data_IF_023669772455
#
_entry.id   IF_023669772455
#
_cell.length_a   1.000
_cell.length_b   1.000
_cell.length_c   1.000
_cell.angle_alpha   90.00
_cell.angle_beta   90.00
_cell.angle_gamma   90.00
#
_symmetry.space_group_name_H-M   'P 1'
#
loop_
_entity.id
_entity.type
_entity.pdbx_description
1 polymer ?
#
# COMPACT_ATOMS: atom_id res chain seq x y z
N UNK A 1 -12.02 0.71 7.59
CA UNK A 1 -12.28 1.62 6.02
C UNK A 1 -11.97 0.66 5.08
N UNK A 2 -12.45 0.63 4.18
CA UNK A 2 -11.83 -0.81 2.95
C UNK A 2 -11.09 0.46 2.34
N UNK A 3 -9.42 0.15 1.78
CA UNK A 3 -9.18 0.80 1.11
C UNK A 3 -7.54 0.56 0.81
N UNK A 4 -7.15 0.56 -0.67
CA UNK A 4 -6.32 0.84 -1.64
C UNK A 4 -4.71 1.70 -1.68
N UNK A 5 -5.29 2.72 -1.15
CA UNK A 5 -4.56 3.91 -0.83
C UNK A 5 -3.22 3.76 0.49
N UNK A 6 -2.22 3.68 0.07
CA UNK A 6 -0.97 3.41 0.90
C UNK A 6 -1.04 4.74 2.00
N UNK A 7 -1.18 6.10 1.76
CA UNK A 7 -2.01 6.93 3.13
C UNK A 7 -2.45 6.66 4.46
N UNK A 8 -3.58 5.28 3.92
CA UNK A 8 -4.59 5.22 4.30
C UNK A 8 -4.22 3.80 5.10
N UNK A 9 -3.31 3.24 4.57
CA UNK A 9 -3.10 1.90 5.27
C UNK A 9 -1.37 2.52 6.40
N UNK A 10 -0.91 2.79 5.84
CA UNK A 10 0.43 3.71 7.07
C UNK A 10 -0.52 3.76 8.17
N UNK A 11 -0.95 4.88 8.50
CA UNK A 11 -1.76 5.43 9.44
C UNK A 11 -3.48 4.72 10.00
N UNK A 12 -3.28 3.74 9.58
CA UNK A 12 -4.44 3.01 10.37
C UNK A 12 -3.78 2.41 11.70
N UNK A 13 -4.78 2.31 13.06
CA UNK A 13 -4.12 1.79 13.76
C UNK A 13 -3.96 0.21 14.03
N UNK A 14 -5.20 -0.58 13.30
CA UNK A 14 -4.86 -2.06 12.93
C UNK A 14 -5.54 -2.42 11.29
N UNK A 15 -4.91 -3.59 10.48
CA UNK A 15 -5.48 -3.92 9.65
C UNK A 15 -5.47 -4.97 9.71
N UNK A 16 -6.61 -5.47 8.75
CA UNK A 16 -7.02 -7.00 8.22
C UNK A 16 -6.67 -7.40 7.04
N UNK A 17 -6.05 -8.64 6.93
CA UNK A 17 -5.28 -8.85 5.99
C UNK A 17 -6.53 -9.73 5.54
N UNK A 18 -6.74 -9.81 4.50
CA UNK A 18 -7.76 -11.63 3.79
C UNK A 18 -7.24 -11.87 2.48
N UNK A 19 -7.50 -13.40 2.56
CA UNK A 19 -6.85 -13.72 1.19
C UNK A 19 -8.22 -15.24 1.09
N UNK A 20 -8.84 -14.82 0.50
CA UNK A 20 -10.18 -15.44 -0.42
C UNK A 20 -10.69 -16.13 0.44
N UNK A 21 -11.68 -14.75 1.23
CA UNK A 21 -12.32 -14.99 2.37
C UNK A 21 -11.87 -15.50 3.72
N UNK A 22 -10.97 -15.36 3.79
CA UNK A 22 -9.93 -15.82 5.24
C UNK A 22 -9.30 -14.78 5.68
N UNK A 23 -8.99 -14.61 7.23
CA UNK A 23 -8.13 -13.76 7.65
C UNK A 23 -6.93 -14.35 7.79
N UNK A 24 -5.88 -13.70 7.30
CA UNK A 24 -4.30 -14.14 7.29
C UNK A 24 -3.54 -13.47 7.94
N UNK A 25 -3.65 -12.06 8.42
CA UNK A 25 -3.13 -11.11 9.36
C UNK A 25 -4.27 -10.12 9.97
N UNK A 26 -3.65 -9.96 10.98
CA UNK A 26 -4.34 -8.37 12.14
C UNK A 26 -3.29 -8.24 13.00
N UNK A 27 -3.02 -6.99 12.43
CA UNK A 27 -2.31 -6.02 13.61
C UNK A 27 -1.99 -4.87 13.13
N UNK A 28 -1.03 -4.21 13.49
CA UNK A 28 -0.69 -2.62 13.09
C UNK A 28 0.09 -3.11 11.46
N UNK A 29 0.57 -1.91 10.62
CA UNK A 29 1.20 -1.77 9.70
C UNK A 29 2.77 -2.33 10.33
N UNK A 30 3.42 -1.91 11.51
CA UNK A 30 4.49 -2.40 11.65
C UNK A 30 4.35 -3.91 11.72
N UNK A 31 3.67 -4.37 13.11
CA UNK A 31 3.28 -6.33 13.24
C UNK A 31 3.44 -7.05 11.84
N UNK A 32 2.46 -6.37 10.90
CA UNK A 32 2.21 -7.18 9.53
C UNK A 32 3.75 -7.34 8.80
N UNK A 33 4.24 -5.92 8.68
CA UNK A 33 5.48 -5.68 7.26
C UNK A 33 6.70 -6.58 7.93
N UNK A 34 6.48 -6.97 9.29
CA UNK A 34 7.50 -7.91 10.17
C UNK A 34 7.70 -9.08 10.00
N UNK A 35 6.21 -9.37 10.28
CA UNK A 35 5.51 -10.68 10.07
C UNK A 35 4.57 -11.36 9.52
N UNK A 36 4.13 -10.89 8.34
CA UNK A 36 3.03 -11.10 7.35
C UNK A 36 3.92 -10.93 5.56
N UNK A 37 4.10 -11.85 5.23
CA UNK A 37 4.62 -12.35 3.59
C UNK A 37 3.71 -11.32 2.79
N UNK A 38 2.29 -11.57 2.67
CA UNK A 38 1.40 -11.20 2.03
C UNK A 38 1.20 -10.06 2.31
N UNK A 39 1.10 -9.46 2.72
CA UNK A 39 0.83 -7.93 3.49
C UNK A 39 2.22 -7.42 2.83
N UNK A 40 3.28 -7.73 2.93
CA UNK A 40 4.64 -7.42 2.42
C UNK A 40 4.46 -7.12 1.08
N UNK A 41 4.00 -8.34 0.64
CA UNK A 41 3.87 -8.41 -1.29
C UNK A 41 2.79 -7.06 -1.61
N UNK A 42 1.48 -7.55 -0.94
CA UNK A 42 0.65 -6.75 -1.16
C UNK A 42 0.68 -5.07 -1.37
N UNK A 43 1.61 -4.75 -0.12
CA UNK A 43 2.51 -3.47 0.33
C UNK A 43 3.03 -2.90 -0.65
N UNK A 44 4.01 -3.45 -1.15
CA UNK A 44 5.21 -3.32 -2.20
C UNK A 44 4.55 -3.13 -3.90
N UNK A 45 3.02 -3.82 -3.40
CA UNK A 45 2.40 -3.72 -4.92
C UNK A 45 1.90 -2.39 -5.18
N UNK A 46 1.81 -1.83 -4.08
CA UNK A 46 0.69 -0.49 -4.06
C UNK A 46 1.52 0.59 -4.05
N UNK A 47 2.83 0.27 -3.31
CA UNK A 47 3.85 1.47 -2.98
C UNK A 47 4.71 1.74 -4.64
N UNK A 48 4.88 0.74 -5.69
CA UNK A 48 5.24 0.95 -6.41
C UNK A 48 4.20 1.84 -7.61
N UNK A 49 2.88 1.37 -7.21
CA UNK A 49 1.82 1.97 -8.20
C UNK A 49 1.55 3.89 -7.73
N UNK A 50 2.57 3.94 -6.61
CA UNK A 50 1.88 5.68 -6.26
C UNK A 50 3.61 5.98 -6.95
N UNK A 51 4.89 5.61 -7.14
CA UNK A 51 5.92 6.12 -7.72
C UNK A 51 5.73 6.23 -9.10
N UNK A 52 5.06 5.87 -9.66
CA UNK A 52 4.87 5.51 -11.45
C UNK A 52 3.69 6.93 -11.77
N UNK A 53 2.90 7.41 -10.88
CA UNK A 53 1.94 8.23 -11.43
C UNK A 53 2.98 9.45 -10.71
N UNK A 54 3.31 9.47 -9.35
CA UNK A 54 4.25 11.10 -9.64
C UNK A 54 5.76 11.36 -10.44
N UNK A 55 5.93 10.13 -11.01
CA UNK A 55 6.54 10.54 -12.13
C UNK A 55 6.21 10.96 -13.53
N UNK A 56 4.93 10.42 -13.71
CA UNK A 56 4.24 10.93 -15.45
C UNK A 56 3.82 12.03 -14.73
N UNK A 57 2.93 12.50 -13.62
CA UNK A 57 2.98 13.83 -13.11
C UNK A 57 4.08 15.05 -13.36
N UNK A 58 5.59 14.66 -13.00
CA UNK A 58 6.50 15.99 -13.13
C UNK A 58 6.81 15.98 -14.49
N UNK A 59 6.95 14.83 -15.95
CA UNK A 59 7.07 14.85 -17.02
C UNK A 59 6.49 16.08 -17.77
N UNK A 60 5.05 15.60 -17.34
CA UNK A 60 3.40 16.54 -17.97
C UNK A 60 3.90 18.16 -17.65
N UNK A 61 4.30 18.20 -16.48
CA UNK A 61 4.78 19.47 -16.30
C UNK A 61 6.23 20.27 -16.70
N UNK A 62 6.95 19.85 -17.08
CA UNK A 62 8.31 20.15 -18.14
C UNK A 62 8.53 19.53 -19.46
N UNK A 63 7.33 19.52 -20.11
CA UNK A 63 7.18 19.25 -21.53
C UNK A 63 6.54 20.35 -22.26
N UNK A 64 6.13 21.12 -21.46
CA UNK A 64 5.36 22.38 -22.13
C UNK A 64 6.00 23.68 -22.39
N UNK A 65 7.41 23.53 -23.02
CA UNK A 65 8.10 24.64 -23.62
C UNK A 65 8.68 24.18 -24.99
#
# INVERSE_FOLDING_TARGET
IITQRISTIRNADKILVLDKGRVVGYGTHQELFDGNVLYKQIYETLFHKQKTKTRVKKMAINGGI
#
